data_IF_259300084150
#
_entry.id   IF_259300084150
#
_cell.length_a   1.000
_cell.length_b   1.000
_cell.length_c   1.000
_cell.angle_alpha   90.00
_cell.angle_beta   90.00
_cell.angle_gamma   90.00
#
_symmetry.space_group_name_H-M   'P 1'
#
loop_
_entity.id
_entity.type
_entity.pdbx_description
1 polymer ?
#
# COMPACT_ATOMS: atom_id res chain seq x y z
N UNK A 1 53.69 -14.63 16.72
CA UNK A 1 52.99 -13.70 16.86
C UNK A 1 52.20 -13.14 16.06
N UNK A 2 50.84 -13.09 15.74
CA UNK A 2 49.87 -12.64 14.96
C UNK A 2 50.02 -11.01 14.96
N UNK A 3 50.39 -10.29 14.05
CA UNK A 3 50.41 -8.91 13.54
C UNK A 3 48.76 -7.88 13.58
N UNK A 4 49.27 -6.95 14.38
CA UNK A 4 47.67 -6.39 14.07
C UNK A 4 47.08 -6.69 12.80
N UNK A 5 47.94 -6.28 11.95
CA UNK A 5 47.82 -5.94 10.21
C UNK A 5 46.85 -7.15 9.76
N UNK A 6 47.35 -8.33 10.20
CA UNK A 6 47.35 -10.00 9.75
C UNK A 6 45.78 -10.30 10.30
N UNK A 7 45.55 -9.26 11.79
CA UNK A 7 44.20 -9.75 12.78
C UNK A 7 43.14 -8.79 11.86
N UNK A 8 43.39 -7.79 11.26
CA UNK A 8 42.92 -6.64 10.88
C UNK A 8 42.29 -7.42 9.71
N UNK A 9 42.73 -7.46 8.73
CA UNK A 9 42.65 -8.58 7.43
C UNK A 9 41.60 -9.65 7.88
N UNK A 10 41.85 -10.31 8.53
CA UNK A 10 40.55 -11.60 8.63
C UNK A 10 39.86 -11.02 9.31
N UNK A 11 39.61 -10.27 10.18
CA UNK A 11 38.33 -9.43 10.47
C UNK A 11 37.79 -8.77 9.54
N UNK A 12 38.36 -8.37 9.04
CA UNK A 12 37.63 -7.13 7.27
C UNK A 12 37.15 -8.53 6.44
N UNK A 13 38.13 -9.73 6.32
CA UNK A 13 37.54 -11.04 5.29
C UNK A 13 36.15 -11.22 6.00
N UNK A 14 35.78 -11.84 7.22
CA UNK A 14 34.51 -12.28 7.86
C UNK A 14 33.50 -11.47 7.73
N UNK A 15 33.77 -9.80 8.04
CA UNK A 15 32.85 -8.69 7.91
C UNK A 15 32.17 -8.72 6.69
N UNK A 16 32.86 -9.12 5.44
CA UNK A 16 32.47 -8.96 4.09
C UNK A 16 31.56 -9.78 3.71
N UNK A 17 31.63 -10.99 4.76
CA UNK A 17 30.51 -12.01 3.85
C UNK A 17 28.93 -11.25 5.11
N UNK A 18 28.84 -10.45 6.41
CA UNK A 18 27.69 -10.33 7.11
C UNK A 18 26.92 -8.84 5.72
N UNK A 19 25.63 -9.34 5.51
CA UNK A 19 24.99 -8.78 4.61
C UNK A 19 23.99 -8.19 5.67
N UNK A 20 24.13 -6.33 6.18
CA UNK A 20 23.03 -5.56 6.49
C UNK A 20 21.76 -5.24 5.51
N UNK A 21 21.87 -5.42 4.35
CA UNK A 21 21.00 -4.60 3.81
C UNK A 21 21.30 -4.73 2.36
N UNK A 22 20.52 -5.05 1.15
CA UNK A 22 21.09 -5.50 -0.45
C UNK A 22 19.92 -4.38 -1.05
N UNK A 23 20.03 -4.25 -1.95
CA UNK A 23 19.34 -3.81 -3.33
C UNK A 23 19.13 -4.80 -4.04
N UNK A 24 17.70 -5.08 -4.19
CA UNK A 24 17.70 -6.18 -5.64
C UNK A 24 16.78 -5.26 -7.10
N UNK A 25 16.81 -6.33 -7.69
CA UNK A 25 15.72 -6.15 -8.27
C UNK A 25 14.51 -7.57 -9.03
N UNK A 26 13.38 -6.87 -9.43
CA UNK A 26 12.31 -8.22 -9.15
C UNK A 26 12.43 -8.89 -10.43
N UNK A 27 12.57 -10.38 -10.72
CA UNK A 27 13.04 -11.02 -12.28
C UNK A 27 11.79 -11.35 -12.08
N UNK A 28 10.92 -12.37 -10.51
CA UNK A 28 9.23 -12.46 -10.77
C UNK A 28 8.83 -12.46 -9.46
N UNK A 29 7.28 -12.67 -9.41
CA UNK A 29 6.70 -12.33 -8.38
C UNK A 29 5.44 -12.81 -8.50
N UNK A 30 4.86 -13.60 -7.51
CA UNK A 30 4.00 -15.04 -7.48
C UNK A 30 3.44 -14.43 -5.97
N UNK A 31 2.33 -13.99 -6.62
CA UNK A 31 0.98 -12.75 -5.64
C UNK A 31 0.66 -13.84 -4.51
N UNK A 32 -0.13 -14.98 -5.13
CA UNK A 32 -0.61 -16.25 -4.01
C UNK A 32 0.45 -16.52 -3.30
N UNK A 33 1.63 -17.19 -3.37
CA UNK A 33 2.83 -17.53 -1.96
C UNK A 33 3.34 -16.20 -1.88
N UNK A 34 3.02 -14.93 -2.13
CA UNK A 34 4.13 -13.99 -1.34
C UNK A 34 5.59 -14.21 -2.00
N UNK A 35 5.84 -14.84 -2.68
CA UNK A 35 7.24 -15.27 -2.97
C UNK A 35 8.17 -14.38 -4.31
N UNK A 36 9.47 -14.15 -4.13
CA UNK A 36 9.47 -13.73 -5.66
C UNK A 36 11.03 -13.84 -6.04
N UNK A 37 11.32 -14.01 -7.11
CA UNK A 37 12.53 -13.83 -7.30
C UNK A 37 13.25 -12.67 -7.35
N UNK A 38 14.70 -12.64 -7.24
CA UNK A 38 15.06 -11.13 -7.01
C UNK A 38 16.60 -11.38 -7.18
N UNK A 39 16.96 -10.29 -8.42
CA UNK A 39 18.88 -10.47 -8.74
C UNK A 39 19.28 -9.12 -7.94
N UNK A 40 20.16 -9.56 -7.27
CA UNK A 40 20.96 -8.65 -5.83
C UNK A 40 21.61 -7.85 -7.11
N UNK A 41 21.51 -6.32 -6.59
CA UNK A 41 22.32 -5.04 -7.30
C UNK A 41 24.07 -5.03 -6.46
N UNK A 42 24.34 -5.79 -6.42
CA UNK A 42 25.40 -5.63 -5.82
C UNK A 42 26.77 -6.26 -6.69
N UNK A 43 28.04 -6.19 -6.82
CA UNK A 43 29.15 -6.83 -7.27
C UNK A 43 30.00 -7.21 -6.17
N UNK A 44 30.69 -8.08 -6.00
CA UNK A 44 31.43 -8.59 -4.76
C UNK A 44 32.85 -9.20 -5.21
N UNK A 45 33.81 -8.81 -4.50
CA UNK A 45 35.20 -9.27 -4.73
C UNK A 45 35.83 -10.58 -5.01
N UNK A 46 36.13 -10.93 -5.87
CA UNK A 46 36.76 -12.47 -6.02
C UNK A 46 38.45 -12.40 -6.55
N UNK A 47 38.71 -13.69 -6.17
CA UNK A 47 40.33 -13.88 -7.16
C UNK A 47 40.40 -12.68 -8.40
N UNK A 48 39.64 -13.19 -9.60
CA UNK A 48 39.41 -12.72 -11.02
C UNK A 48 38.67 -11.05 -11.06
N UNK A 49 38.54 -10.55 -10.14
CA UNK A 49 37.89 -9.42 -10.19
C UNK A 49 36.89 -8.70 -8.97
N UNK A 50 35.55 -8.69 -10.01
CA UNK A 50 34.27 -8.70 -9.28
C UNK A 50 33.17 -9.73 -10.03
N UNK A 51 32.88 -10.44 -8.79
CA UNK A 51 31.55 -11.40 -9.59
C UNK A 51 29.99 -10.60 -9.08
N UNK A 52 28.84 -11.07 -9.71
CA UNK A 52 27.55 -10.39 -9.74
C UNK A 52 27.21 -11.49 -8.43
N UNK A 53 26.25 -11.50 -7.48
CA UNK A 53 25.39 -12.34 -6.99
C UNK A 53 24.27 -12.72 -7.42
N UNK A 54 24.35 -14.78 -7.25
CA UNK A 54 23.39 -15.23 -8.34
C UNK A 54 21.94 -14.78 -7.96
N UNK A 55 20.63 -14.90 -8.90
CA UNK A 55 19.07 -14.64 -8.56
C UNK A 55 18.81 -15.66 -7.21
N UNK A 56 18.39 -14.93 -6.08
CA UNK A 56 17.97 -15.51 -4.93
C UNK A 56 16.16 -16.07 -5.77
N UNK A 57 15.94 -17.04 -5.18
CA UNK A 57 14.64 -17.51 -5.28
C UNK A 57 13.76 -18.12 -4.16
N UNK A 58 12.33 -17.77 -4.57
CA UNK A 58 11.55 -18.35 -3.19
C UNK A 58 11.95 -17.76 -2.13
N UNK A 59 12.42 -16.09 -2.35
CA UNK A 59 12.35 -15.05 -1.04
C UNK A 59 10.87 -14.79 -0.54
N UNK A 60 10.28 -14.98 0.85
CA UNK A 60 9.42 -14.33 1.24
C UNK A 60 9.02 -12.73 0.74
N UNK A 61 8.14 -12.30 0.64
CA UNK A 61 8.09 -10.77 0.37
C UNK A 61 7.10 -10.68 1.92
N UNK A 62 7.50 -9.39 2.05
CA UNK A 62 6.75 -9.40 3.84
C UNK A 62 5.67 -8.28 2.88
N UNK A 63 4.44 -8.40 3.55
CA UNK A 63 2.97 -7.87 3.37
C UNK A 63 3.06 -6.91 5.11
N UNK A 64 2.75 -5.66 5.14
CA UNK A 64 2.96 -4.18 5.68
C UNK A 64 0.88 -5.16 6.25
N UNK A 65 1.64 -5.72 7.54
CA UNK A 65 -0.21 -6.03 8.45
C UNK A 65 -0.63 -5.10 9.79
N UNK A 66 -1.33 -4.27 9.66
CA UNK A 66 -2.10 -3.57 11.15
C UNK A 66 -3.41 -3.81 11.40
N UNK A 67 -3.46 -4.36 12.50
CA UNK A 67 -4.97 -4.36 12.81
C UNK A 67 -6.30 -5.25 12.07
N UNK A 68 -5.42 -6.40 11.26
CA UNK A 68 -6.07 -6.90 10.53
C UNK A 68 -6.10 -6.43 9.17
N UNK A 69 -5.60 -5.11 8.79
CA UNK A 69 -5.14 -4.79 7.69
C UNK A 69 -4.33 -4.82 6.80
N UNK A 70 -4.38 -5.28 5.53
CA UNK A 70 -3.03 -5.71 4.69
C UNK A 70 -2.46 -3.99 3.78
N UNK A 71 -1.28 -4.32 3.34
CA UNK A 71 -1.05 -3.13 2.44
C UNK A 71 -0.22 -4.45 1.49
N UNK A 72 -0.86 -4.83 0.61
CA UNK A 72 -0.26 -6.07 -0.60
C UNK A 72 0.78 -5.40 -1.75
N UNK A 73 1.45 -5.70 -1.41
CA UNK A 73 2.44 -5.18 -3.12
C UNK A 73 2.13 -5.88 -4.12
N UNK A 74 2.25 -4.95 -5.03
CA UNK A 74 2.29 -5.58 -6.50
C UNK A 74 2.86 -5.41 -7.64
N UNK A 75 4.22 -6.14 -7.51
CA UNK A 75 5.80 -5.46 -7.69
C UNK A 75 5.76 -6.52 -9.25
N UNK A 76 6.20 -5.90 -10.04
CA UNK A 76 6.65 -6.17 -11.73
C UNK A 76 8.32 -6.56 -11.92
N UNK A 77 8.38 -7.41 -12.96
CA UNK A 77 9.76 -7.66 -13.30
C UNK A 77 10.01 -6.11 -13.55
N UNK A 78 11.40 -6.09 -12.80
CA UNK A 78 12.28 -4.59 -12.90
C UNK A 78 12.04 -3.58 -11.89
N UNK A 79 11.30 -3.78 -10.62
CA UNK A 79 10.94 -3.51 -9.70
C UNK A 79 12.46 -3.21 -8.86
N UNK A 80 12.33 -2.20 -8.27
CA UNK A 80 13.69 -2.15 -7.23
C UNK A 80 13.32 -2.44 -5.68
N UNK A 81 13.51 -3.37 -5.15
CA UNK A 81 13.60 -3.69 -4.04
C UNK A 81 14.48 -3.73 -3.01
N UNK A 82 14.42 -3.74 -1.79
CA UNK A 82 15.11 -3.38 -0.57
C UNK A 82 14.67 -5.22 0.09
N UNK A 83 16.20 -5.69 0.25
CA UNK A 83 16.82 -7.56 0.87
C UNK A 83 16.46 -6.78 2.30
N UNK A 84 15.95 -7.60 3.16
CA UNK A 84 15.97 -7.65 4.53
C UNK A 84 16.81 -8.99 4.52
N UNK A 85 18.21 -9.09 5.16
CA UNK A 85 18.95 -10.09 5.77
C UNK A 85 18.67 -10.92 6.86
N UNK A 86 18.52 -11.90 6.94
CA UNK A 86 19.01 -12.37 8.32
C UNK A 86 19.87 -13.46 9.00
N UNK A 87 20.13 -13.20 9.64
CA UNK A 87 21.53 -13.92 11.01
C UNK A 87 21.25 -15.53 10.37
N UNK A 88 20.12 -15.74 10.77
CA UNK A 88 19.58 -17.05 10.93
C UNK A 88 18.29 -17.56 9.65
N UNK A 89 17.81 -18.53 9.63
CA UNK A 89 16.36 -18.73 9.04
C UNK A 89 15.87 -18.16 8.99
N UNK A 90 14.80 -17.78 7.93
CA UNK A 90 13.57 -17.33 8.28
C UNK A 90 12.38 -17.94 7.80
N UNK A 91 12.48 -19.09 7.48
CA UNK A 91 11.04 -19.84 6.83
C UNK A 91 10.50 -20.03 8.41
N UNK A 92 10.63 -20.21 9.01
CA UNK A 92 10.10 -20.70 10.22
C UNK A 92 9.65 -19.39 10.93
N UNK A 93 10.16 -18.64 11.16
CA UNK A 93 9.97 -17.38 12.18
C UNK A 93 8.98 -16.63 11.43
N UNK A 94 9.16 -16.59 10.50
CA UNK A 94 8.52 -15.38 9.51
C UNK A 94 6.87 -16.22 9.10
N UNK A 95 6.58 -17.51 10.28
CA UNK A 95 5.14 -17.85 10.16
C UNK A 95 4.81 -17.87 11.56
N UNK A 96 5.77 -17.51 12.65
CA UNK A 96 5.30 -17.25 13.74
C UNK A 96 5.83 -18.53 14.25
N UNK A 97 6.79 -19.64 13.89
CA UNK A 97 6.43 -21.33 14.38
C UNK A 97 7.98 -20.84 15.36
N UNK A 98 8.11 -20.15 16.74
CA UNK A 98 8.93 -20.15 17.51
C UNK A 98 9.39 -21.61 17.72
N UNK A 99 9.20 -22.87 18.10
CA UNK A 99 9.42 -23.86 18.88
C UNK A 99 9.94 -24.41 17.31
N UNK A 100 9.92 -24.10 16.38
CA UNK A 100 10.79 -24.62 15.20
C UNK A 100 11.75 -23.65 14.41
N UNK A 101 12.46 -23.12 14.97
CA UNK A 101 13.71 -21.97 15.53
C UNK A 101 14.39 -22.31 15.75
N UNK A 102 14.64 -23.43 16.89
CA UNK A 102 15.28 -24.54 16.77
C UNK A 102 15.05 -25.64 17.55
N UNK A 103 15.71 -26.17 17.40
CA UNK A 103 15.33 -28.27 17.66
C UNK A 103 15.91 -28.65 19.05
N UNK A 104 17.15 -28.20 19.19
CA UNK A 104 17.73 -27.82 20.43
C UNK A 104 18.38 -27.10 21.38
N UNK A 105 18.35 -27.63 22.97
CA UNK A 105 18.92 -25.98 23.91
C UNK A 105 20.68 -26.19 23.68
N UNK A 106 20.82 -27.21 23.87
CA UNK A 106 22.22 -28.02 23.95
C UNK A 106 23.18 -27.31 22.82
N UNK A 107 22.70 -27.01 21.71
CA UNK A 107 23.45 -26.77 20.60
C UNK A 107 22.70 -25.48 19.81
N UNK A 108 23.41 -24.34 20.10
CA UNK A 108 22.85 -23.00 19.66
C UNK A 108 23.28 -22.98 17.88
N UNK A 109 22.60 -22.45 16.80
CA UNK A 109 22.85 -22.66 15.76
C UNK A 109 23.91 -21.37 15.52
N UNK A 110 24.32 -21.74 14.86
CA UNK A 110 25.64 -20.18 14.44
C UNK A 110 24.96 -19.18 13.38
N UNK A 111 24.59 -18.17 13.63
CA UNK A 111 24.79 -16.94 12.69
C UNK A 111 25.37 -17.49 11.52
N UNK A 112 24.92 -17.57 10.29
CA UNK A 112 25.38 -17.63 8.58
C UNK A 112 25.40 -16.85 7.74
N UNK A 113 24.06 -15.75 8.26
CA UNK A 113 24.36 -14.67 7.10
C UNK A 113 23.96 -15.11 5.39
N UNK A 114 23.26 -16.52 5.03
CA UNK A 114 22.95 -16.71 4.15
C UNK A 114 22.51 -15.53 3.66
N UNK A 115 22.66 -15.53 2.11
CA UNK A 115 21.42 -15.04 1.17
C UNK A 115 20.30 -15.49 1.27
N UNK A 116 19.91 -16.84 1.23
CA UNK A 116 18.63 -17.32 1.09
C UNK A 116 17.87 -17.32 2.54
N UNK A 117 18.40 -16.62 3.61
CA UNK A 117 17.72 -16.29 4.92
C UNK A 117 17.36 -14.55 4.69
N UNK A 118 17.14 -14.10 2.95
CA UNK A 118 16.47 -13.01 2.67
C UNK A 118 15.26 -12.68 2.59
N UNK A 119 14.55 -11.21 3.15
CA UNK A 119 13.00 -11.45 2.80
C UNK A 119 12.86 -10.17 2.20
N UNK A 120 12.63 -10.24 0.97
CA UNK A 120 11.98 -9.08 -0.15
C UNK A 120 11.13 -7.74 1.01
N UNK A 121 11.42 -7.01 1.84
CA UNK A 121 10.97 -5.98 2.78
C UNK A 121 9.94 -5.05 2.51
N UNK A 122 10.82 -4.23 1.12
CA UNK A 122 9.73 -2.93 0.82
C UNK A 122 10.57 -2.68 -0.70
N UNK A 123 9.52 -1.85 -1.40
CA UNK A 123 9.76 -1.11 -3.14
C UNK A 123 10.51 -0.19 -3.07
N UNK A 124 11.42 0.14 -3.88
CA UNK A 124 12.32 1.39 -3.88
C UNK A 124 11.77 1.86 -5.36
N UNK A 125 11.22 3.27 -5.21
CA UNK A 125 10.74 3.67 -6.18
C UNK A 125 12.04 4.31 -6.70
N UNK A 126 11.83 4.10 -8.32
CA UNK A 126 13.74 4.10 -8.80
C UNK A 126 13.52 5.16 -9.98
N UNK A 127 12.26 5.64 -10.17
CA UNK A 127 12.54 6.66 -11.39
C UNK A 127 10.70 7.37 -11.42
N UNK A 128 10.49 8.85 -10.81
CA UNK A 128 11.95 9.64 -10.46
C UNK A 128 12.23 9.02 -9.25
N UNK A 129 13.23 9.84 -8.79
CA UNK A 129 13.93 9.72 -7.21
C UNK A 129 13.51 10.67 -6.56
N UNK A 130 12.89 11.59 -7.14
CA UNK A 130 11.60 12.74 -6.90
C UNK A 130 10.46 12.22 -6.90
N UNK A 131 9.61 12.55 -5.71
CA UNK A 131 8.21 12.35 -5.56
C UNK A 131 7.70 13.06 -6.84
N UNK A 132 6.77 13.11 -7.72
CA UNK A 132 6.10 13.65 -8.75
C UNK A 132 5.21 15.17 -8.12
N UNK A 133 5.23 16.07 -8.64
CA UNK A 133 4.45 17.73 -8.33
C UNK A 133 3.08 17.08 -7.82
N UNK A 134 2.37 16.49 -8.80
CA UNK A 134 1.30 16.17 -8.78
C UNK A 134 1.06 15.48 -7.43
N UNK A 135 1.53 14.83 -6.47
CA UNK A 135 1.92 14.20 -5.14
C UNK A 135 2.63 14.36 -4.40
N UNK A 136 3.24 15.68 -4.54
CA UNK A 136 3.57 16.33 -3.63
C UNK A 136 3.00 17.40 -2.40
N UNK A 137 2.06 16.92 -1.97
CA UNK A 137 0.87 17.21 -0.95
C UNK A 137 1.11 16.80 0.47
N UNK A 138 0.44 17.66 1.13
CA UNK A 138 1.01 17.78 3.09
C UNK A 138 -0.71 16.50 3.56
N UNK A 139 -0.23 15.70 4.26
CA UNK A 139 -0.98 14.35 4.32
C UNK A 139 -0.53 13.22 4.07
N UNK A 140 -0.97 12.36 3.96
CA UNK A 140 -1.05 11.02 3.77
C UNK A 140 -1.28 10.83 2.31
N UNK A 141 -0.74 10.23 1.31
CA UNK A 141 -0.87 10.12 0.02
C UNK A 141 -0.65 8.59 -0.32
N UNK A 142 -1.97 7.77 -1.01
CA UNK A 142 -1.59 7.05 -1.63
C UNK A 142 -1.98 7.18 -3.28
N UNK A 143 -0.94 6.07 -3.80
CA UNK A 143 -0.97 6.92 -5.05
C UNK A 143 -0.26 6.01 -6.05
N UNK A 144 -1.11 5.97 -7.69
CA UNK A 144 -0.22 4.88 -8.29
C UNK A 144 1.50 5.78 -8.85
N UNK A 145 2.33 4.92 -9.37
CA UNK A 145 4.20 5.41 -9.43
C UNK A 145 3.94 6.80 -10.45
N UNK A 146 2.89 6.76 -11.20
CA UNK A 146 2.33 8.32 -12.25
C UNK A 146 2.15 9.59 -11.56
N UNK A 147 0.73 9.20 -10.45
CA UNK A 147 0.71 10.07 -9.38
C UNK A 147 -0.49 10.67 -10.32
N UNK A 148 -1.06 10.05 -11.25
CA UNK A 148 -2.44 9.95 -11.97
C UNK A 148 -3.69 9.40 -11.28
N UNK A 149 -3.41 8.70 -10.30
CA UNK A 149 -4.87 8.32 -9.62
C UNK A 149 -4.24 8.11 -8.25
N UNK A 150 -4.27 9.24 -6.90
CA UNK A 150 -4.66 8.77 -5.79
C UNK A 150 -5.37 9.03 -4.34
N UNK A 151 -5.22 8.85 -3.65
CA UNK A 151 -5.89 9.11 -2.38
C UNK A 151 -5.28 9.92 -1.24
N UNK A 152 -5.63 11.74 -1.02
CA UNK A 152 -5.05 12.15 -0.06
C UNK A 152 -6.10 11.99 1.43
N UNK A 153 -5.41 11.80 2.27
CA UNK A 153 -5.93 12.03 3.70
C UNK A 153 -5.06 13.44 4.01
N UNK A 154 -5.42 14.55 4.23
CA UNK A 154 -5.35 15.55 4.99
C UNK A 154 -5.89 15.82 6.40
N UNK A 155 -5.37 17.15 6.78
CA UNK A 155 -6.14 17.89 8.20
C UNK A 155 -7.37 17.88 7.85
N UNK A 156 -7.36 18.69 6.69
CA UNK A 156 -8.67 19.23 6.47
C UNK A 156 -9.93 18.43 5.37
N UNK A 157 -9.34 17.34 4.59
CA UNK A 157 -10.28 17.43 3.51
C UNK A 157 -9.47 15.41 3.32
N UNK A 158 -10.19 14.97 2.49
CA UNK A 158 -9.88 13.50 1.80
C UNK A 158 -9.86 13.99 0.34
N UNK A 159 -9.23 13.86 -0.33
CA UNK A 159 -9.22 13.53 -1.83
C UNK A 159 -9.29 12.43 -2.46
N UNK A 160 -9.88 12.17 -3.45
CA UNK A 160 -9.86 11.00 -4.62
C UNK A 160 -9.57 11.73 -5.58
N UNK A 161 -8.40 11.48 -6.53
CA UNK A 161 -8.73 11.48 -7.80
C UNK A 161 -7.96 10.03 -8.89
N UNK A 162 -8.81 10.02 -9.66
CA UNK A 162 -8.33 8.82 -10.57
C UNK A 162 -8.57 9.12 -11.97
N UNK A 163 -7.37 8.54 -12.34
CA UNK A 163 -6.66 9.33 -13.82
C UNK A 163 -6.47 10.55 -14.31
N UNK A 164 -6.95 10.89 -15.47
CA UNK A 164 -7.07 12.70 -15.51
C UNK A 164 -8.58 12.93 -15.45
N UNK A 165 -9.29 12.67 -14.96
CA UNK A 165 -10.35 13.47 -14.22
C UNK A 165 -10.10 14.40 -13.44
N UNK A 166 -10.58 15.69 -12.94
CA UNK A 166 -10.64 16.63 -12.31
C UNK A 166 -11.03 15.78 -10.77
N UNK A 167 -10.18 16.78 -10.07
CA UNK A 167 -10.47 16.20 -8.63
C UNK A 167 -11.62 16.70 -7.68
N UNK A 168 -11.84 16.14 -7.43
CA UNK A 168 -13.65 16.13 -6.59
C UNK A 168 -13.09 15.59 -5.09
N UNK A 169 -13.91 16.59 -4.04
CA UNK A 169 -14.06 16.26 -2.67
C UNK A 169 -14.99 15.06 -2.84
N UNK A 170 -14.20 14.61 -1.68
CA UNK A 170 -15.47 13.39 -1.12
C UNK A 170 -16.80 13.57 -0.75
N UNK A 171 -18.01 12.80 -1.36
CA UNK A 171 -19.16 13.44 -1.11
C UNK A 171 -19.83 13.17 0.37
N UNK A 172 -19.97 14.00 1.44
CA UNK A 172 -20.69 13.38 2.50
C UNK A 172 -22.24 13.40 2.14
N UNK A 173 -22.30 11.94 2.31
CA UNK A 173 -23.63 11.45 1.70
C UNK A 173 -24.86 11.58 2.65
N UNK A 174 -24.83 12.01 4.06
CA UNK A 174 -25.76 12.01 4.78
C UNK A 174 -26.52 13.62 4.50
N UNK A 175 -25.15 14.36 4.26
CA UNK A 175 -26.09 15.85 3.63
C UNK A 175 -26.43 16.16 2.28
N UNK A 176 -25.42 14.96 1.53
CA UNK A 176 -26.09 14.93 0.41
C UNK A 176 -27.86 14.32 0.52
N UNK A 177 -28.06 13.41 0.87
CA UNK A 177 -29.36 13.05 1.06
C UNK A 177 -30.12 13.82 1.66
N UNK A 178 -29.37 14.65 2.90
CA UNK A 178 -30.36 15.54 3.68
C UNK A 178 -31.37 16.51 2.00
N UNK A 179 -30.00 17.14 1.49
CA UNK A 179 -30.63 17.87 0.49
C UNK A 179 -31.34 17.29 -0.55
N UNK A 180 -31.07 16.12 -0.93
CA UNK A 180 -32.17 15.77 -2.13
C UNK A 180 -33.77 15.51 -1.23
N UNK A 181 -33.64 15.24 0.10
CA UNK A 181 -34.76 14.90 0.69
C UNK A 181 -35.70 16.34 0.89
N UNK A 182 -34.80 17.49 0.78
CA UNK A 182 -35.31 18.77 0.82
C UNK A 182 -35.94 19.46 -0.17
N UNK A 183 -35.36 18.93 -1.39
CA UNK A 183 -35.78 19.52 -2.68
C UNK A 183 -36.69 18.16 -3.12
N UNK A 184 -36.82 17.27 -2.23
CA UNK A 184 -38.26 16.29 -2.98
C UNK A 184 -39.72 16.81 -2.52
N UNK A 185 -39.31 17.29 -0.96
CA UNK A 185 -40.45 18.49 -0.21
C UNK A 185 -40.70 19.47 -0.50
N UNK A 186 -39.60 20.06 -0.98
CA UNK A 186 -40.55 21.32 -2.03
C UNK A 186 -40.86 21.32 -3.18
N UNK A 187 -40.26 20.36 -4.35
CA UNK A 187 -41.10 19.49 -4.87
C UNK A 187 -42.60 19.35 -5.01
N UNK A 188 -43.12 18.63 -4.00
CA UNK A 188 -44.48 18.01 -3.22
C UNK A 188 -45.02 18.65 -2.83
N UNK A 189 -44.34 20.04 -2.40
CA UNK A 189 -45.21 21.32 -1.74
C UNK A 189 -45.97 22.14 -3.27
N UNK A 190 -44.96 22.17 -4.10
CA UNK A 190 -45.19 22.91 -5.25
C UNK A 190 -46.53 23.45 -5.36
N UNK A 191 -46.84 24.70 -5.05
CA UNK A 191 -48.07 25.37 -5.97
C UNK A 191 -47.39 26.74 -6.78
N UNK A 192 -48.38 27.22 -7.74
CA UNK A 192 -48.66 27.90 -8.59
C UNK A 192 -49.45 29.15 -8.62
N UNK A 193 -48.95 30.47 -8.74
CA UNK A 193 -50.79 31.41 -8.91
C UNK A 193 -50.71 31.00 -10.31
N UNK A 194 -52.42 31.00 -10.25
CA UNK A 194 -53.08 30.85 -11.66
C UNK A 194 -53.65 32.09 -12.30
N UNK A 195 -53.95 32.26 -12.99
CA UNK A 195 -54.29 33.13 -14.30
C UNK A 195 -55.29 34.17 -13.45
N UNK A 196 -56.25 33.27 -12.01
CA UNK A 196 -57.35 34.35 -11.26
C UNK A 196 -56.69 35.19 -9.88
N UNK A 197 -56.86 35.96 -9.74
CA UNK A 197 -56.30 36.65 -8.96
C UNK A 197 -55.94 36.09 -7.74
N UNK A 198 -54.75 35.92 -6.79
CA UNK A 198 -54.68 35.56 -5.54
C UNK A 198 -55.16 33.76 -5.31
N UNK A 199 -55.29 32.89 -6.16
CA UNK A 199 -55.28 31.48 -6.54
C UNK A 199 -54.71 30.64 -7.26
N UNK A 200 -53.69 30.06 -5.77
CA UNK A 200 -52.73 29.08 -5.92
C UNK A 200 -53.35 27.86 -6.46
N UNK A 201 -52.39 27.38 -7.48
CA UNK A 201 -52.72 25.75 -7.81
C UNK A 201 -52.98 25.02 -6.60
N UNK A 202 -53.33 23.45 -6.75
CA UNK A 202 -53.30 22.37 -6.50
C UNK A 202 -51.68 22.15 -6.65
N UNK A 203 -51.22 21.27 -5.27
CA UNK A 203 -50.12 20.62 -5.36
C UNK A 203 -50.09 19.50 -6.64
N UNK A 204 -48.71 19.53 -6.86
CA UNK A 204 -48.51 18.52 -7.87
C UNK A 204 -49.42 17.10 -8.22
N UNK A 205 -49.78 16.61 -9.14
CA UNK A 205 -50.61 15.35 -9.22
C UNK A 205 -49.63 13.92 -9.01
N UNK A 206 -48.30 14.13 -9.14
CA UNK A 206 -47.63 13.38 -9.00
C UNK A 206 -46.77 13.52 -7.87
N UNK A 207 -47.20 13.78 -6.73
CA UNK A 207 -46.40 14.24 -5.31
C UNK A 207 -46.07 12.70 -4.85
N UNK A 208 -47.24 11.94 -5.35
CA UNK A 208 -46.82 10.50 -4.62
C UNK A 208 -45.88 9.76 -5.13
N UNK A 209 -45.29 10.31 -6.11
CA UNK A 209 -44.22 9.63 -7.52
C UNK A 209 -43.17 10.25 -6.25
N UNK A 210 -42.70 11.71 -5.93
CA UNK A 210 -41.78 12.23 -5.15
C UNK A 210 -41.12 11.39 -3.66
N UNK A 211 -42.54 10.84 -3.18
CA UNK A 211 -42.49 10.48 -1.74
C UNK A 211 -41.78 8.89 -1.90
N UNK A 212 -42.57 8.66 -2.90
CA UNK A 212 -41.66 7.03 -3.73
C UNK A 212 -40.31 7.00 -3.78
N UNK A 213 -39.84 8.33 -4.40
CA UNK A 213 -38.05 8.75 -4.79
C UNK A 213 -38.00 8.81 -3.32
N UNK A 214 -38.23 9.44 -2.29
CA UNK A 214 -37.74 10.62 -1.22
C UNK A 214 -37.58 8.68 -0.61
N UNK A 215 -38.29 7.92 -0.10
CA UNK A 215 -38.06 6.90 0.56
C UNK A 215 -36.80 5.31 0.12
N UNK A 216 -36.62 5.95 -1.60
CA UNK A 216 -35.55 4.79 -1.75
C UNK A 216 -33.87 5.77 -1.76
N UNK A 217 -33.96 6.92 -0.91
CA UNK A 217 -32.95 7.77 -0.98
C UNK A 217 -32.43 7.44 0.62
N UNK A 218 -33.31 6.55 1.15
CA UNK A 218 -33.05 6.26 2.71
C UNK A 218 -31.89 4.46 2.68
N UNK A 219 -32.02 4.02 1.04
CA UNK A 219 -30.81 3.26 0.64
C UNK A 219 -29.22 3.21 -0.01
N UNK A 220 -29.82 5.00 -0.08
CA UNK A 220 -28.39 5.28 -1.36
C UNK A 220 -27.22 5.46 -0.43
N UNK A 221 -27.08 5.14 0.74
CA UNK A 221 -26.28 5.30 1.59
C UNK A 221 -25.81 3.82 1.88
N UNK A 222 -24.33 3.47 1.47
CA UNK A 222 -23.88 2.33 1.83
C UNK A 222 -23.83 2.22 3.78
N UNK A 223 -24.53 0.72 4.10
CA UNK A 223 -24.15 0.34 5.12
C UNK A 223 -22.34 0.59 6.11
N UNK A 224 -22.60 0.42 5.01
CA UNK A 224 -20.26 -0.01 5.29
C UNK A 224 -19.94 1.64 5.38
N UNK A 225 -20.28 2.82 4.95
CA UNK A 225 -19.45 3.96 5.29
C UNK A 225 -20.45 4.80 5.96
N UNK A 226 -20.22 4.63 7.32
CA UNK A 226 -20.44 5.44 8.47
C UNK A 226 -19.76 6.87 7.85
N UNK A 227 -20.12 7.77 7.43
CA UNK A 227 -20.07 8.95 8.06
C UNK A 227 -20.19 9.56 9.36
N UNK A 228 -19.02 9.43 10.42
CA UNK A 228 -19.70 10.51 11.64
C UNK A 228 -19.42 11.61 11.34
#
# INVERSE_FOLDING_TARGET
>A
MISPEVLQEKINRELCKIWTGLYGKIESYDKPSLTAKVKPLLKVPNENGFEELPILVNLPVNVFHSGGMLIVPDYKRGDIVYLAPSSHSIQNSIRGMIDKTQENSEEIESPRFGLENCSVAFGIPSHPFQLLSTVQKDGLVICDTLGNSYILISSSSIEFKSGMAATEKAVLGETLKGILTEILDALSALTVTCTAPSTPSSTPINASVFNVIKAKLNTILSQKVKNN
#
